data_IF_579496800934
#
_entry.id   IF_579496800934
#
_cell.length_a   1.000
_cell.length_b   1.000
_cell.length_c   1.000
_cell.angle_alpha   90.00
_cell.angle_beta   90.00
_cell.angle_gamma   90.00
#
_symmetry.space_group_name_H-M   'P 1'
#
loop_
_entity.id
_entity.type
_entity.pdbx_description
1 polymer ?
#
# COMPACT_ATOMS: atom_id res chain seq x y z
N UNK A 1 -55.29 34.39 14.30
CA UNK A 1 -54.45 34.68 14.05
C UNK A 1 -53.49 33.32 14.49
N UNK A 2 -52.89 33.39 13.47
CA UNK A 2 -51.82 31.71 13.32
C UNK A 2 -50.48 32.52 13.54
N UNK A 3 -49.26 31.70 14.32
CA UNK A 3 -48.29 32.02 14.61
C UNK A 3 -47.61 30.17 15.02
N UNK A 4 -47.86 29.56 14.74
CA UNK A 4 -46.36 28.51 13.91
C UNK A 4 -45.32 28.97 15.11
N UNK A 5 -44.39 27.71 15.46
CA UNK A 5 -43.80 26.81 14.97
C UNK A 5 -42.58 26.51 16.31
N UNK A 6 -42.34 25.51 16.78
CA UNK A 6 -41.37 24.89 15.63
C UNK A 6 -40.98 23.66 16.78
N UNK A 7 -41.43 22.59 16.53
CA UNK A 7 -41.18 20.83 16.82
C UNK A 7 -39.42 20.88 16.33
N UNK A 8 -38.52 20.72 17.12
CA UNK A 8 -37.34 20.69 16.93
C UNK A 8 -36.68 18.68 16.41
N UNK A 9 -36.78 18.50 15.57
CA UNK A 9 -36.41 17.59 14.92
C UNK A 9 -35.12 16.92 15.72
N UNK A 10 -34.74 16.59 16.04
CA UNK A 10 -33.05 16.18 15.97
C UNK A 10 -32.86 15.59 15.02
N UNK A 11 -32.83 15.76 14.03
CA UNK A 11 -31.43 15.37 12.61
C UNK A 11 -30.24 15.28 12.99
N UNK A 12 -30.74 13.64 13.58
CA UNK A 12 -28.74 13.37 13.68
C UNK A 12 -28.56 13.07 12.40
N UNK A 13 -27.45 13.79 11.77
CA UNK A 13 -27.48 14.05 10.10
C UNK A 13 -26.55 12.53 9.56
N UNK A 14 -26.95 11.78 8.80
CA UNK A 14 -25.96 10.82 8.47
C UNK A 14 -24.71 11.45 7.58
N UNK A 15 -24.44 12.76 7.62
CA UNK A 15 -22.81 12.97 7.09
C UNK A 15 -22.08 13.16 8.11
N UNK A 16 -22.16 12.86 9.41
CA UNK A 16 -21.18 12.67 10.32
C UNK A 16 -20.47 10.96 10.21
N UNK A 17 -21.23 10.18 9.47
CA UNK A 17 -20.53 8.68 8.84
C UNK A 17 -20.12 8.89 7.78
N UNK A 18 -19.07 9.92 7.15
CA UNK A 18 -18.02 8.96 6.44
C UNK A 18 -16.45 9.47 7.12
N UNK A 19 -16.06 9.09 7.18
CA UNK A 19 -14.76 8.58 6.76
C UNK A 19 -14.03 10.35 6.24
N UNK A 20 -13.20 10.49 7.10
CA UNK A 20 -11.69 10.06 7.00
C UNK A 20 -10.92 10.03 8.14
N UNK A 21 -10.44 8.82 8.05
CA UNK A 21 -9.64 8.31 9.45
C UNK A 21 -8.37 9.34 8.37
N UNK A 22 -8.02 10.31 8.31
CA UNK A 22 -6.83 10.98 7.57
C UNK A 22 -5.65 10.63 8.66
N UNK A 23 -5.27 9.66 8.84
CA UNK A 23 -3.77 9.39 9.16
C UNK A 23 -3.39 9.99 7.99
N UNK A 24 -1.90 10.49 8.86
CA UNK A 24 -1.17 11.36 7.80
C UNK A 24 -0.24 10.27 7.17
N UNK A 25 -1.08 9.64 5.95
CA UNK A 25 -0.28 8.87 5.05
C UNK A 25 0.59 10.51 4.50
N UNK A 26 1.93 10.05 4.43
CA UNK A 26 2.82 11.05 4.21
C UNK A 26 2.78 11.03 2.87
N UNK A 27 2.79 12.30 2.12
CA UNK A 27 2.83 12.36 0.10
C UNK A 27 3.48 11.34 -0.30
N UNK A 28 4.71 10.70 0.03
CA UNK A 28 5.69 9.69 -0.17
C UNK A 28 4.81 8.52 -0.17
N UNK A 29 4.35 8.01 1.10
CA UNK A 29 3.81 7.00 1.20
C UNK A 29 2.47 6.96 0.13
N UNK A 30 1.59 7.99 0.11
CA UNK A 30 0.44 7.82 -1.28
C UNK A 30 1.60 7.59 -2.40
N UNK A 31 2.19 8.45 -2.91
CA UNK A 31 2.95 8.33 -4.01
C UNK A 31 3.75 6.87 -4.31
N UNK A 32 4.28 6.02 -3.34
CA UNK A 32 4.83 4.90 -3.53
C UNK A 32 3.82 3.37 -3.51
N UNK A 33 2.04 4.07 -3.27
CA UNK A 33 1.15 2.87 -3.17
C UNK A 33 0.45 3.24 -4.63
N UNK A 34 0.64 4.61 -4.92
CA UNK A 34 0.05 4.69 -6.46
C UNK A 34 1.06 4.54 -7.36
N UNK A 35 2.40 4.33 -7.52
CA UNK A 35 3.50 3.47 -8.18
C UNK A 35 3.52 2.09 -7.93
N UNK A 36 2.84 1.25 -7.05
CA UNK A 36 2.87 -0.01 -7.06
C UNK A 36 1.56 -0.19 -7.64
N UNK A 37 0.21 0.79 -7.36
CA UNK A 37 -0.92 0.51 -8.12
C UNK A 37 -0.75 0.67 -9.64
N UNK A 38 0.20 1.45 -9.97
CA UNK A 38 0.65 1.70 -11.96
C UNK A 38 1.26 0.34 -12.11
N UNK A 39 2.26 -0.16 -11.26
CA UNK A 39 2.97 -1.52 -11.65
C UNK A 39 2.32 -2.46 -11.99
N UNK A 40 1.03 -2.42 -10.69
CA UNK A 40 0.28 -3.73 -10.99
C UNK A 40 -0.71 -3.12 -11.87
N UNK A 41 -1.31 -2.32 -12.15
CA UNK A 41 -2.63 -1.94 -13.64
C UNK A 41 -1.57 -2.00 -14.67
N UNK A 42 0.05 -2.05 -15.55
CA UNK A 42 0.49 -1.56 -16.57
C UNK A 42 1.14 -2.98 -16.86
N UNK A 43 1.40 -3.91 -15.85
CA UNK A 43 1.70 -5.45 -15.94
C UNK A 43 0.53 -6.32 -15.79
N UNK A 44 -0.10 -6.41 -17.14
CA UNK A 44 -1.23 -7.57 -16.92
C UNK A 44 -0.93 -8.51 -16.19
N UNK A 45 0.20 -8.78 -15.27
CA UNK A 45 0.50 -9.98 -14.80
C UNK A 45 0.48 -9.57 -13.27
N UNK A 46 -1.07 -10.68 -12.61
CA UNK A 46 -0.86 -10.26 -11.11
C UNK A 46 0.19 -11.09 -10.84
N UNK A 47 1.09 -10.45 -9.65
CA UNK A 47 2.08 -10.38 -8.75
C UNK A 47 1.94 -10.55 -7.34
N UNK A 48 0.41 -11.38 -7.59
CA UNK A 48 0.06 -11.27 -6.08
C UNK A 48 0.98 -12.62 -5.38
N UNK A 49 1.75 -13.35 -5.72
CA UNK A 49 2.56 -14.09 -5.43
C UNK A 49 4.00 -13.37 -4.44
N UNK A 50 4.67 -12.71 -5.24
CA UNK A 50 5.16 -11.42 -4.41
C UNK A 50 4.55 -11.12 -3.17
N UNK A 51 3.63 -10.35 -3.64
CA UNK A 51 3.17 -9.28 -2.76
C UNK A 51 2.60 -10.83 -1.31
N UNK A 52 2.55 -11.56 -1.05
CA UNK A 52 2.04 -12.73 -0.61
C UNK A 52 3.11 -13.52 0.35
N UNK A 53 4.65 -13.11 -0.38
CA UNK A 53 5.89 -13.89 -0.21
C UNK A 53 6.38 -12.68 0.85
N UNK A 54 6.36 -11.36 0.48
CA UNK A 54 6.83 -10.69 1.04
C UNK A 54 5.87 -10.42 3.01
N UNK A 55 4.76 -10.48 2.59
CA UNK A 55 3.51 -10.79 3.71
C UNK A 55 4.38 -11.47 4.56
N UNK A 56 4.41 -13.15 3.93
CA UNK A 56 5.25 -14.15 5.10
C UNK A 56 6.15 -13.83 5.32
N UNK A 57 7.05 -12.71 4.84
CA UNK A 57 8.70 -12.52 5.87
C UNK A 57 8.28 -11.81 6.86
N UNK A 58 7.20 -10.74 7.11
CA UNK A 58 6.91 -10.26 8.30
C UNK A 58 7.34 -8.97 8.08
N UNK A 59 7.21 -8.28 6.55
CA UNK A 59 7.81 -7.18 7.00
C UNK A 59 6.72 -5.83 7.18
N UNK A 60 7.09 -4.76 7.57
CA UNK A 60 6.04 -3.93 8.06
C UNK A 60 5.30 -3.65 6.46
N UNK A 61 4.50 -3.28 6.42
CA UNK A 61 3.43 -2.35 5.40
C UNK A 61 4.26 -1.88 4.41
N UNK A 62 5.36 -0.46 4.86
CA UNK A 62 5.54 0.10 4.04
C UNK A 62 7.23 -0.80 3.41
N UNK A 63 7.66 -1.23 4.00
CA UNK A 63 8.62 -2.18 3.69
C UNK A 63 8.26 -3.06 2.72
N UNK A 64 6.92 -3.48 2.69
CA UNK A 64 6.48 -4.78 1.30
C UNK A 64 6.38 -3.79 0.63
N UNK A 65 5.55 -2.20 0.36
CA UNK A 65 5.65 -1.47 -1.10
C UNK A 65 6.92 -1.33 -1.10
N UNK A 66 8.09 -0.73 -0.61
CA UNK A 66 8.92 -0.52 -1.22
C UNK A 66 9.55 -1.89 -1.73
N UNK A 67 9.82 -2.96 -0.93
CA UNK A 67 10.03 -3.99 -1.97
C UNK A 67 9.56 -4.59 -3.20
N UNK A 68 8.47 -4.40 -3.25
CA UNK A 68 7.46 -4.32 -4.30
C UNK A 68 7.53 -3.84 -5.46
N UNK A 69 7.98 -2.19 -4.74
CA UNK A 69 8.34 -1.28 -6.17
C UNK A 69 9.39 -1.58 -6.49
N UNK A 70 10.50 -1.95 -5.70
CA UNK A 70 11.48 -2.34 -6.46
C UNK A 70 11.78 -3.37 -7.11
N UNK A 71 10.78 -4.59 -6.49
CA UNK A 71 11.00 -6.46 -7.40
C UNK A 71 10.47 -5.74 -9.23
N UNK A 72 9.14 -4.61 -9.13
CA UNK A 72 8.63 -4.89 -9.90
C UNK A 72 9.05 -3.50 -10.74
N UNK A 73 9.98 -2.47 -10.56
CA UNK A 73 10.87 -1.90 -11.33
C UNK A 73 11.23 -2.19 -12.63
N UNK A 74 11.89 -3.39 -12.59
CA UNK A 74 12.21 -3.79 -13.61
C UNK A 74 12.09 -5.08 -13.93
N UNK A 75 11.34 -5.57 -15.36
CA UNK A 75 11.09 -6.62 -15.48
C UNK A 75 11.78 -8.20 -15.38
N UNK A 76 13.10 -7.83 -15.06
CA UNK A 76 14.35 -8.86 -14.96
C UNK A 76 14.54 -9.31 -13.50
N UNK A 77 14.03 -8.18 -12.63
CA UNK A 77 14.04 -7.95 -10.90
C UNK A 77 13.30 -9.42 -10.49
N UNK A 78 11.82 -9.20 -11.40
CA UNK A 78 11.24 -9.93 -10.93
C UNK A 78 11.40 -11.41 -11.80
N UNK A 79 11.72 -11.85 -12.30
CA UNK A 79 12.74 -13.00 -12.98
C UNK A 79 13.82 -13.75 -12.07
N UNK A 80 14.59 -12.63 -11.71
CA UNK A 80 15.34 -13.09 -10.56
C UNK A 80 15.21 -13.62 -9.82
N UNK A 81 14.56 -12.43 -8.93
CA UNK A 81 13.88 -12.97 -7.77
C UNK A 81 12.51 -14.30 -7.43
N UNK A 82 11.89 -14.81 -8.62
CA UNK A 82 11.12 -15.97 -8.65
C UNK A 82 12.34 -17.18 -8.61
N UNK A 83 13.38 -17.18 -9.62
CA UNK A 83 14.29 -17.82 -9.56
C UNK A 83 15.62 -18.34 -8.39
N UNK A 84 15.20 -17.69 -7.23
CA UNK A 84 15.67 -17.52 -5.90
C UNK A 84 14.82 -18.63 -4.80
N UNK A 85 15.96 -19.50 -4.12
CA UNK A 85 15.27 -19.96 -3.04
C UNK A 85 14.81 -19.17 -2.21
N UNK A 86 13.73 -19.80 -1.18
CA UNK A 86 13.24 -18.59 -0.04
C UNK A 86 13.54 -18.27 0.72
N UNK A 87 15.16 -18.81 1.68
CA UNK A 87 16.28 -18.13 2.07
C UNK A 87 17.28 -16.88 1.50
N UNK A 88 17.26 -16.80 -0.46
CA UNK A 88 17.79 -16.19 -0.51
C UNK A 88 16.85 -15.15 -0.50
N UNK A 89 15.66 -15.56 -1.20
CA UNK A 89 14.86 -14.21 -1.47
C UNK A 89 14.63 -13.20 0.11
N UNK A 90 14.68 -13.61 0.92
CA UNK A 90 14.56 -13.15 2.51
C UNK A 90 15.96 -12.05 2.34
N UNK A 91 17.47 -12.61 2.02
CA UNK A 91 18.49 -12.12 2.36
C UNK A 91 18.71 -10.50 1.09
N UNK A 92 17.80 -11.36 -0.04
CA UNK A 92 17.85 -10.12 -1.51
C UNK A 92 16.74 -9.00 -1.22
N UNK A 93 15.69 -9.05 0.07
CA UNK A 93 14.56 -8.25 -0.16
C UNK A 93 15.58 -7.19 1.46
N UNK A 94 15.67 -7.75 2.68
CA UNK A 94 16.36 -7.53 3.63
C UNK A 94 17.70 -6.57 2.93
N UNK A 95 18.43 -6.77 2.12
CA UNK A 95 19.76 -6.49 1.36
C UNK A 95 19.06 -4.63 0.13
N UNK A 96 17.95 -5.14 -0.08
CA UNK A 96 17.04 -4.17 -0.58
C UNK A 96 16.81 -2.66 0.02
N UNK A 97 15.99 -2.93 1.52
CA UNK A 97 15.49 -2.12 1.90
C UNK A 97 16.98 -1.47 2.89
N UNK A 98 17.87 -2.40 2.90
CA UNK A 98 18.87 -1.85 4.17
C UNK A 98 19.66 -0.63 2.62
N UNK A 99 20.13 -0.90 1.81
CA UNK A 99 20.56 -0.31 0.85
C UNK A 99 19.63 1.32 0.61
N UNK A 100 18.81 0.80 0.24
CA UNK A 100 16.98 2.17 0.18
C UNK A 100 17.42 2.83 1.66
N UNK A 101 17.47 2.62 3.09
CA UNK A 101 17.23 3.49 4.20
C UNK A 101 18.52 4.14 4.37
N UNK A 102 19.38 3.89 3.31
CA UNK A 102 21.07 4.87 3.76
C UNK A 102 20.65 6.36 2.74
N UNK A 103 19.63 6.43 2.03
CA UNK A 103 19.40 7.38 0.68
C UNK A 103 19.03 8.57 1.41
#
# INVERSE_FOLDING_TARGET
>A
MEMMGEQSHNEVNPSDIAAENDSPMSQESRKRMQMVTEAIVKGNEDRSDIAKMLKDMGLSPMDQIDALTLILEKPQTVAVFQSLDDEVKEVFVQKFLNDHARG
#
